data_IF_561174846865
#
_entry.id   IF_561174846865
#
_cell.length_a   1.000
_cell.length_b   1.000
_cell.length_c   1.000
_cell.angle_alpha   90.00
_cell.angle_beta   90.00
_cell.angle_gamma   90.00
#
_symmetry.space_group_name_H-M   'P 1'
#
loop_
_entity.id
_entity.type
_entity.pdbx_description
1 polymer ?
#
# COMPACT_ATOMS: atom_id res chain seq x y z
N UNK A 1 -10.92 5.68 -5.94
CA UNK A 1 -9.87 4.69 -5.83
C UNK A 1 -9.31 5.13 -4.70
N UNK A 2 -9.36 6.04 -3.39
CA UNK A 2 -8.84 5.98 -2.41
C UNK A 2 -9.64 5.37 -1.21
N UNK A 3 -10.97 4.94 -1.48
CA UNK A 3 -11.51 4.22 -0.67
C UNK A 3 -11.45 2.38 -0.20
N UNK A 4 -11.62 2.41 -1.78
CA UNK A 4 -11.11 0.80 -1.92
C UNK A 4 -9.51 0.76 -1.64
N UNK A 5 -8.80 1.30 -1.92
CA UNK A 5 -6.97 0.85 -1.50
C UNK A 5 -7.37 0.79 -0.08
N UNK A 6 -7.70 1.77 0.97
CA UNK A 6 -7.67 2.02 2.57
C UNK A 6 -8.36 0.46 2.92
N UNK A 7 -9.95 0.10 2.59
CA UNK A 7 -10.29 -0.83 3.02
C UNK A 7 -10.00 -1.97 2.08
N UNK A 8 -8.92 -2.47 1.26
CA UNK A 8 -8.55 -3.21 0.64
C UNK A 8 -7.44 -3.48 1.65
N UNK A 9 -6.31 -2.48 1.88
CA UNK A 9 -5.07 -2.78 2.73
C UNK A 9 -5.72 -3.37 4.37
N UNK A 10 -6.79 -2.46 4.61
CA UNK A 10 -7.03 -3.11 5.88
C UNK A 10 -7.69 -4.90 6.45
N UNK A 11 -8.74 -5.16 4.50
CA UNK A 11 -8.88 -6.51 4.86
C UNK A 11 -7.39 -7.40 4.56
N UNK A 12 -7.03 -7.46 3.85
CA UNK A 12 -5.41 -7.76 3.79
C UNK A 12 -4.80 -8.41 5.43
N UNK A 13 -5.13 -6.61 5.88
CA UNK A 13 -4.07 -7.10 7.33
C UNK A 13 -4.78 -7.52 7.82
N UNK A 14 -5.76 -7.63 8.31
CA UNK A 14 -6.96 -8.51 9.09
C UNK A 14 -6.36 -9.78 8.57
N UNK A 15 -6.54 -10.60 7.30
CA UNK A 15 -6.02 -11.65 7.10
C UNK A 15 -5.01 -12.13 7.09
N UNK A 16 -3.82 -11.67 7.13
CA UNK A 16 -2.70 -11.50 7.88
C UNK A 16 -2.54 -11.81 9.03
N UNK A 17 -3.08 -11.37 9.79
CA UNK A 17 -3.42 -11.02 11.30
C UNK A 17 -3.52 -12.59 11.73
N UNK A 18 -4.57 -13.35 11.12
CA UNK A 18 -5.45 -14.27 11.05
C UNK A 18 -3.94 -15.43 10.99
N UNK A 19 -3.44 -15.35 9.62
CA UNK A 19 -2.41 -16.28 8.96
C UNK A 19 -1.13 -16.23 10.64
N UNK A 20 -0.70 -15.23 10.74
CA UNK A 20 0.54 -14.86 12.22
C UNK A 20 -0.16 -16.17 12.72
N UNK A 21 -1.36 -15.60 13.38
CA UNK A 21 -1.50 -16.23 15.03
C UNK A 21 -1.76 -17.80 14.65
N UNK A 22 -2.54 -18.34 13.50
CA UNK A 22 -2.03 -19.95 12.99
C UNK A 22 -0.65 -20.41 12.83
N UNK A 23 0.08 -19.89 12.10
CA UNK A 23 1.43 -20.16 11.43
C UNK A 23 2.42 -20.18 12.76
N UNK A 24 2.17 -19.57 13.76
CA UNK A 24 3.35 -18.40 14.60
C UNK A 24 4.33 -17.65 13.74
N UNK A 25 4.10 -17.51 12.29
CA UNK A 25 4.74 -16.41 11.59
C UNK A 25 4.76 -15.02 11.76
N UNK A 26 5.69 -14.23 10.72
CA UNK A 26 5.20 -12.48 11.00
C UNK A 26 5.23 -12.79 9.37
N UNK A 27 4.17 -11.87 9.23
CA UNK A 27 3.83 -12.15 7.81
C UNK A 27 3.56 -10.03 7.46
N UNK A 28 4.30 -9.50 6.48
CA UNK A 28 4.50 -8.37 6.17
C UNK A 28 3.66 -7.82 5.40
N UNK A 29 2.39 -6.50 5.16
CA UNK A 29 2.19 -5.80 4.26
C UNK A 29 2.78 -4.85 3.58
N UNK A 30 3.08 -4.95 2.33
CA UNK A 30 3.62 -3.75 1.47
C UNK A 30 3.06 -3.36 0.45
N UNK A 31 2.95 -2.27 0.51
CA UNK A 31 2.85 -1.91 -1.09
C UNK A 31 3.50 -0.43 -1.34
N UNK A 32 3.68 -0.56 -3.41
CA UNK A 32 4.91 0.61 -4.29
C UNK A 32 3.63 1.50 -4.44
N UNK A 33 3.88 2.42 -4.40
CA UNK A 33 2.65 3.94 -4.81
C UNK A 33 3.66 4.62 -5.74
N UNK A 34 3.31 5.34 -6.65
CA UNK A 34 3.72 6.49 -7.74
C UNK A 34 3.66 7.63 -6.67
N UNK A 35 5.22 8.16 -7.26
CA UNK A 35 5.70 9.02 -6.85
C UNK A 35 4.92 10.63 -7.22
N UNK A 36 4.07 10.61 -7.93
CA UNK A 36 3.73 11.78 -8.69
C UNK A 36 2.72 12.45 -7.45
N UNK A 37 2.87 13.67 -7.58
CA UNK A 37 1.85 14.22 -6.48
C UNK A 37 -0.02 14.54 -6.53
N UNK A 38 -0.32 14.23 -8.06
CA UNK A 38 -1.26 13.75 -8.85
C UNK A 38 -1.66 12.32 -8.10
N UNK A 39 -0.97 11.12 -8.29
CA UNK A 39 -1.15 10.01 -7.74
C UNK A 39 -1.38 9.87 -6.18
N UNK A 40 -0.57 10.92 -5.57
CA UNK A 40 -0.99 11.16 -4.19
C UNK A 40 -1.69 11.61 -3.33
N UNK A 41 -2.83 12.51 -4.27
CA UNK A 41 -4.26 13.11 -3.64
C UNK A 41 -5.23 12.20 -3.87
N UNK A 42 -5.24 10.75 -4.70
CA UNK A 42 -6.34 10.28 -5.22
C UNK A 42 -6.71 9.27 -4.08
N UNK A 43 -5.49 8.72 -3.14
CA UNK A 43 -5.85 7.88 -2.42
C UNK A 43 -4.66 8.28 -0.77
N UNK A 44 -6.06 8.14 0.24
CA UNK A 44 -5.36 8.80 1.79
C UNK A 44 -3.99 7.70 2.41
N UNK A 45 -2.92 7.70 1.91
CA UNK A 45 -1.83 7.46 2.34
C UNK A 45 -2.03 7.35 3.49
N UNK A 46 -2.34 8.42 4.28
CA UNK A 46 -2.54 7.99 5.94
C UNK A 46 -3.21 7.66 6.36
N UNK A 47 -4.29 7.22 5.71
CA UNK A 47 -5.58 6.15 6.43
C UNK A 47 -5.11 4.43 5.72
N UNK A 48 -4.60 4.66 5.11
CA UNK A 48 -3.93 2.71 4.62
C UNK A 48 -2.51 2.50 5.36
N UNK A 49 -1.72 3.90 5.62
CA UNK A 49 -0.31 3.40 6.12
C UNK A 49 -0.10 2.88 7.31
N UNK A 50 -1.54 3.20 8.52
CA UNK A 50 -1.53 2.38 9.62
C UNK A 50 -1.82 0.83 8.89
N UNK A 51 -2.38 0.25 8.44
CA UNK A 51 -2.31 -1.05 8.12
C UNK A 51 -1.06 -1.52 7.38
N UNK A 52 -0.22 -1.23 6.98
CA UNK A 52 0.95 -1.26 6.19
C UNK A 52 1.95 -1.23 7.18
N UNK A 53 3.19 -2.50 6.75
CA UNK A 53 4.60 -2.35 7.69
C UNK A 53 5.56 -1.29 6.60
N UNK A 54 5.49 -1.57 4.89
CA UNK A 54 6.19 -0.42 3.93
C UNK A 54 5.64 -0.41 2.68
N UNK A 55 5.66 1.80 2.91
CA UNK A 55 5.28 2.24 1.59
C UNK A 55 6.94 1.94 0.73
N UNK A 56 6.60 1.69 -0.53
CA UNK A 56 7.80 2.12 -1.34
C UNK A 56 7.19 3.04 -2.59
N UNK A 57 7.88 4.51 -2.52
CA UNK A 57 7.39 5.51 -2.97
C UNK A 57 8.43 4.91 -4.65
N UNK A 58 7.94 4.81 -5.63
CA UNK A 58 8.23 4.18 -6.96
C UNK A 58 8.90 5.93 -7.67
N UNK A 59 9.95 6.38 -6.85
CA UNK A 59 10.82 7.84 -7.27
C UNK A 59 11.56 7.86 -8.60
N UNK A 60 10.92 7.13 -9.64
CA UNK A 60 11.40 6.71 -11.11
C UNK A 60 10.44 6.79 -12.02
N UNK A 61 10.66 6.52 -13.56
CA UNK A 61 9.51 6.87 -14.44
C UNK A 61 9.18 8.62 -14.38
N UNK A 62 9.51 9.13 -14.36
CA UNK A 62 9.34 10.24 -14.36
C UNK A 62 9.37 11.01 -15.32
N UNK A 63 9.97 10.65 -16.90
CA UNK A 63 10.26 10.98 -18.31
C UNK A 63 10.49 9.57 -18.52
N UNK A 64 10.01 9.31 -20.09
CA UNK A 64 10.03 7.80 -21.12
C UNK A 64 9.71 8.26 -22.54
N UNK A 65 9.65 7.15 -23.49
CA UNK A 65 10.21 6.72 -24.88
C UNK A 65 8.44 7.35 -24.85
N UNK A 66 7.25 7.67 -24.46
CA UNK A 66 6.28 7.65 -23.99
C UNK A 66 5.65 8.83 -24.54
N UNK A 67 6.49 10.16 -24.75
CA UNK A 67 6.55 11.27 -25.57
C UNK A 67 6.57 11.78 -27.06
#
# INVERSE_FOLDING_TARGET
DGPAYVALMQELKAMLDELNAETRKTYELTSAIGAGYDKIEDVDYAAASQYMDYIFAMTYDFYGAWD
#
